data_IF_552299968725
#
_entry.id   IF_552299968725
#
_cell.length_a   1.000
_cell.length_b   1.000
_cell.length_c   1.000
_cell.angle_alpha   90.00
_cell.angle_beta   90.00
_cell.angle_gamma   90.00
#
_symmetry.space_group_name_H-M   'P 1'
#
loop_
_entity.id
_entity.type
_entity.pdbx_description
1 polymer ?
#
# COMPACT_ATOMS: atom_id res chain seq x y z
N UNK A 1 -4.77 -23.43 -20.27
CA UNK A 1 -5.94 -22.01 -20.35
C UNK A 1 -5.76 -20.98 -19.36
N UNK A 2 -5.48 -20.99 -17.96
CA UNK A 2 -5.41 -20.46 -17.07
C UNK A 2 -3.99 -18.96 -17.36
N UNK A 3 -2.57 -19.52 -18.28
CA UNK A 3 -1.65 -18.45 -18.11
C UNK A 3 -2.35 -17.52 -19.00
N UNK A 4 -3.11 -18.36 -19.95
CA UNK A 4 -3.98 -17.20 -21.40
C UNK A 4 -4.91 -16.46 -20.51
N UNK A 5 -5.68 -16.61 -19.86
CA UNK A 5 -5.99 -15.67 -18.96
C UNK A 5 -5.45 -15.00 -17.77
N UNK A 6 -4.40 -15.04 -17.37
CA UNK A 6 -3.54 -14.52 -16.64
C UNK A 6 -3.01 -13.58 -17.41
N UNK A 7 -2.35 -13.86 -19.10
CA UNK A 7 -1.80 -12.92 -19.74
C UNK A 7 -2.99 -11.94 -20.15
N UNK A 8 -4.26 -12.02 -20.63
CA UNK A 8 -5.05 -11.40 -20.90
C UNK A 8 -5.41 -10.04 -19.50
N UNK A 9 -5.91 -10.02 -18.17
CA UNK A 9 -5.74 -9.86 -17.04
C UNK A 9 -4.42 -8.97 -17.22
N UNK A 10 -3.20 -9.11 -17.00
CA UNK A 10 -2.17 -8.12 -17.54
C UNK A 10 -2.24 -7.18 -18.41
N UNK A 11 -2.70 -7.64 -19.49
CA UNK A 11 -3.14 -6.52 -20.76
C UNK A 11 -4.82 -5.29 -19.79
N UNK A 12 -5.46 -6.07 -19.34
CA UNK A 12 -6.33 -4.88 -18.89
C UNK A 12 -6.18 -4.22 -18.03
N UNK A 13 -4.88 -4.70 -16.57
CA UNK A 13 -4.35 -4.14 -15.54
C UNK A 13 -3.52 -2.99 -16.53
N UNK A 14 -2.94 -3.44 -17.21
CA UNK A 14 -2.14 -2.21 -18.22
C UNK A 14 -3.14 -1.21 -18.87
N UNK A 15 -4.04 -1.20 -19.29
CA UNK A 15 -4.94 -0.80 -19.94
C UNK A 15 -5.64 0.53 -18.86
N UNK A 16 -6.18 -0.10 -17.79
CA UNK A 16 -6.49 0.55 -16.60
C UNK A 16 -5.75 1.42 -15.73
N UNK A 17 -3.83 1.06 -16.21
CA UNK A 17 -3.28 1.40 -15.46
C UNK A 17 -2.66 2.96 -16.33
N UNK A 18 -3.28 2.49 -17.83
CA UNK A 18 -2.75 3.87 -18.21
C UNK A 18 -4.06 5.31 -18.54
N UNK A 19 -5.07 4.18 -18.38
CA UNK A 19 -6.54 5.12 -18.51
C UNK A 19 -6.51 6.40 -17.47
N UNK A 20 -7.02 7.90 -17.41
CA UNK A 20 -7.44 8.73 -16.44
C UNK A 20 -8.39 8.21 -15.35
N UNK A 21 -8.24 8.45 -14.23
CA UNK A 21 -9.03 7.74 -12.78
C UNK A 21 -10.06 9.45 -13.00
N UNK A 22 -10.60 8.78 -11.95
CA UNK A 22 -12.00 9.69 -10.92
C UNK A 22 -10.67 10.71 -10.42
N UNK A 23 -10.91 11.88 -10.12
CA UNK A 23 -10.08 12.71 -9.56
C UNK A 23 -9.96 13.00 -7.95
N UNK A 24 -9.09 12.22 -7.88
CA UNK A 24 -8.62 11.58 -6.18
C UNK A 24 -7.03 12.62 -5.73
N UNK A 25 -7.61 13.13 -4.66
CA UNK A 25 -6.35 14.56 -3.86
C UNK A 25 -5.20 13.19 -4.03
N UNK A 26 -5.35 12.05 -3.18
CA UNK A 26 -4.37 11.61 -2.76
C UNK A 26 -2.95 10.94 -3.88
N UNK A 27 -4.15 10.62 -5.43
CA UNK A 27 -3.17 10.37 -6.14
C UNK A 27 -2.10 10.99 -6.94
N UNK A 28 -2.63 12.22 -6.93
CA UNK A 28 -2.18 13.41 -7.76
C UNK A 28 -1.03 14.78 -6.96
N UNK A 29 -2.70 15.24 -6.24
CA UNK A 29 -2.47 16.15 -5.50
C UNK A 29 -1.13 16.09 -4.03
N UNK A 30 -1.18 14.65 -3.64
CA UNK A 30 -1.05 14.68 -2.47
C UNK A 30 0.23 14.06 -2.54
N UNK A 31 0.72 13.15 -3.85
CA UNK A 31 1.88 12.87 -3.61
C UNK A 31 2.95 13.00 -4.82
N UNK A 32 2.66 12.44 -6.23
CA UNK A 32 3.05 13.04 -7.57
C UNK A 32 3.13 14.59 -7.81
N UNK A 33 2.64 15.61 -7.35
CA UNK A 33 2.60 16.48 -8.20
C UNK A 33 3.54 17.20 -6.73
N UNK A 34 4.05 16.99 -5.69
CA UNK A 34 4.59 17.78 -4.37
C UNK A 34 6.35 17.59 -5.06
N UNK A 35 6.29 16.40 -5.63
CA UNK A 35 7.49 15.94 -5.98
C UNK A 35 7.96 16.39 -7.37
N UNK A 36 7.05 16.57 -7.69
CA UNK A 36 7.18 17.11 -9.14
C UNK A 36 7.86 18.66 -9.70
N UNK A 37 6.89 19.24 -8.58
CA UNK A 37 7.61 20.57 -8.04
C UNK A 37 8.55 20.60 -7.72
N UNK A 38 9.37 19.95 -6.99
CA UNK A 38 10.93 19.94 -6.33
C UNK A 38 11.58 19.58 -7.60
N UNK A 39 11.16 18.51 -8.37
CA UNK A 39 12.55 18.38 -9.16
C UNK A 39 12.24 19.15 -10.72
N UNK A 40 10.72 19.55 -10.96
CA UNK A 40 10.76 20.09 -12.69
C UNK A 40 10.33 21.40 -12.20
N UNK A 41 10.34 22.22 -11.41
CA UNK A 41 10.09 23.62 -11.10
C UNK A 41 8.66 23.56 -11.50
N UNK A 42 7.47 22.36 -11.13
CA UNK A 42 5.93 22.73 -11.70
C UNK A 42 5.92 24.12 -11.46
N UNK A 43 4.34 24.79 -11.46
CA UNK A 43 3.57 25.58 -10.67
C UNK A 43 2.43 24.48 -9.78
N UNK A 44 3.39 24.38 -8.54
CA UNK A 44 2.22 23.31 -7.63
C UNK A 44 1.44 23.88 -6.60
N UNK A 45 0.14 23.35 -6.21
CA UNK A 45 -0.14 23.93 -4.76
C UNK A 45 -0.51 22.84 -4.09
N UNK A 46 0.64 22.96 -2.75
CA UNK A 46 0.67 22.14 -1.65
C UNK A 46 -0.63 22.23 -1.00
N UNK A 47 -1.25 21.11 -0.68
CA UNK A 47 -2.16 20.40 0.15
C UNK A 47 -2.59 21.23 1.56
N UNK A 48 -3.49 21.29 2.24
CA UNK A 48 -3.14 21.39 3.75
C UNK A 48 -2.52 20.49 4.54
N UNK A 49 -2.21 18.98 4.22
CA UNK A 49 -1.67 18.23 4.89
C UNK A 49 -0.40 18.71 5.10
N UNK A 50 0.41 19.46 3.83
CA UNK A 50 1.56 19.94 3.79
C UNK A 50 2.02 20.87 4.13
N UNK A 51 1.23 22.13 4.42
CA UNK A 51 0.78 23.55 4.33
C UNK A 51 0.47 24.41 6.11
N UNK A 52 -0.27 22.69 7.17
CA UNK A 52 -0.49 22.94 7.96
C UNK A 52 0.67 23.80 9.31
N UNK A 53 0.45 24.02 10.34
CA UNK A 53 1.87 24.18 11.47
C UNK A 53 2.27 22.61 11.96
N UNK A 54 1.47 21.64 11.60
CA UNK A 54 2.00 20.64 12.64
C UNK A 54 1.72 19.94 10.56
N UNK A 55 2.62 19.69 9.72
CA UNK A 55 2.24 18.94 8.61
C UNK A 55 1.98 17.22 8.97
N UNK A 56 1.29 16.67 8.50
CA UNK A 56 1.01 15.25 8.25
C UNK A 56 1.50 14.15 7.42
N UNK A 57 1.63 14.66 6.49
CA UNK A 57 2.46 13.91 5.49
C UNK A 57 3.99 14.01 5.34
N UNK A 58 4.29 13.03 5.01
CA UNK A 58 5.53 12.46 4.95
C UNK A 58 6.64 13.10 3.60
N UNK A 59 7.12 13.35 3.07
CA UNK A 59 8.12 13.18 2.12
C UNK A 59 8.76 12.03 1.78
N UNK A 60 9.37 11.53 2.96
CA UNK A 60 10.47 10.26 3.08
C UNK A 60 9.77 9.59 1.71
N UNK A 61 8.61 8.47 1.98
CA UNK A 61 8.19 7.14 0.89
C UNK A 61 7.85 7.67 0.03
N UNK A 62 7.38 9.42 -0.54
CA UNK A 62 7.32 9.74 -1.56
C UNK A 62 8.68 10.08 -2.93
N UNK A 63 10.07 10.33 -2.40
CA UNK A 63 11.32 10.67 -2.59
C UNK A 63 11.20 9.10 -3.57
N UNK A 64 11.50 7.77 -3.00
CA UNK A 64 11.82 6.47 -3.24
C UNK A 64 10.39 6.24 -4.55
N UNK A 65 9.27 6.51 -4.22
CA UNK A 65 8.38 5.92 -5.06
C UNK A 65 8.04 7.07 -6.19
N UNK A 66 7.84 8.21 -6.16
CA UNK A 66 8.09 9.07 -7.26
C UNK A 66 9.21 9.92 -7.66
N UNK A 67 10.04 10.60 -6.66
CA UNK A 67 11.14 10.94 -7.05
C UNK A 67 11.73 10.45 -7.61
N UNK A 68 12.44 8.91 -7.16
CA UNK A 68 13.72 8.41 -8.30
C UNK A 68 13.08 7.80 -9.07
N UNK A 69 12.17 7.70 -10.09
CA UNK A 69 11.13 7.87 -11.27
C UNK A 69 11.38 9.23 -11.93
N UNK A 70 10.69 10.05 -11.47
CA UNK A 70 10.81 10.98 -11.99
C UNK A 70 12.58 11.77 -12.36
N UNK A 71 13.30 11.19 -11.62
CA UNK A 71 14.49 11.76 -11.75
C UNK A 71 15.35 10.79 -12.63
N UNK A 72 14.99 9.71 -12.88
CA UNK A 72 15.31 8.61 -13.95
C UNK A 72 14.53 9.30 -15.60
N UNK A 73 13.70 9.71 -15.29
CA UNK A 73 12.76 10.57 -16.72
C UNK A 73 13.85 11.93 -16.68
N UNK A 74 14.40 12.60 -15.88
CA UNK A 74 14.48 13.75 -16.21
C UNK A 74 16.17 13.49 -16.84
N UNK A 75 16.82 12.42 -16.11
CA UNK A 75 17.99 11.89 -16.96
C UNK A 75 18.21 11.42 -17.94
N UNK A 76 17.17 10.62 -18.76
CA UNK A 76 17.22 9.96 -20.01
C UNK A 76 16.18 10.84 -20.93
N UNK A 77 15.69 11.95 -20.73
CA UNK A 77 14.81 13.23 -21.06
C UNK A 77 16.40 14.07 -21.84
N UNK A 78 16.86 14.57 -21.17
CA UNK A 78 18.49 15.49 -21.10
C UNK A 78 19.63 14.44 -22.19
N UNK A 79 19.71 13.16 -21.69
CA UNK A 79 20.67 12.11 -22.49
C UNK A 79 19.92 11.77 -23.71
N UNK A 80 18.45 11.69 -24.53
CA UNK A 80 17.92 12.20 -26.06
C UNK A 80 17.84 13.69 -26.36
N UNK A 81 18.78 14.38 -25.83
CA UNK A 81 18.70 15.99 -26.68
C UNK A 81 17.97 16.93 -26.59
N UNK A 82 17.22 16.41 -25.86
CA UNK A 82 15.70 17.41 -25.15
C UNK A 82 15.98 17.72 -24.13
N UNK A 83 16.72 19.63 -24.05
CA UNK A 83 16.51 20.59 -23.11
C UNK A 83 15.39 20.92 -23.07
N UNK A 84 14.27 21.03 -23.31
CA UNK A 84 13.03 21.71 -22.98
C UNK A 84 12.20 20.67 -21.88
N UNK A 85 11.38 22.08 -21.12
CA UNK A 85 10.76 21.34 -19.81
C UNK A 85 9.87 19.89 -20.29
N UNK A 86 10.30 19.39 -19.35
CA UNK A 86 9.83 17.82 -19.44
C UNK A 86 7.87 18.06 -19.40
N UNK A 87 6.77 17.65 -20.29
CA UNK A 87 5.75 18.10 -20.15
C UNK A 87 5.40 17.53 -18.94
N UNK A 88 3.84 17.86 -18.13
CA UNK A 88 3.36 16.96 -17.34
C UNK A 88 2.57 15.59 -17.65
N UNK A 89 2.39 15.27 -18.88
CA UNK A 89 1.48 14.27 -18.96
C UNK A 89 2.94 12.80 -19.18
N UNK A 90 4.11 13.46 -19.77
CA UNK A 90 5.03 12.62 -19.53
C UNK A 90 4.99 12.18 -18.14
N UNK A 91 5.34 12.94 -17.30
CA UNK A 91 5.28 12.35 -15.51
C UNK A 91 4.39 11.55 -15.42
N UNK A 92 3.38 11.48 -15.92
CA UNK A 92 2.31 11.12 -15.59
C UNK A 92 1.89 9.40 -15.92
N UNK A 93 2.46 9.16 -17.35
CA UNK A 93 2.12 7.88 -18.05
C UNK A 93 3.31 7.31 -17.43
N UNK A 94 5.05 8.23 -16.93
CA UNK A 94 5.85 7.40 -16.55
C UNK A 94 5.36 6.63 -15.09
N UNK A 95 4.74 7.28 -13.88
CA UNK A 95 4.18 6.81 -12.80
C UNK A 95 3.51 6.07 -13.12
N UNK A 96 2.44 6.01 -14.38
CA UNK A 96 1.60 4.66 -14.08
C UNK A 96 2.40 3.71 -14.46
N UNK A 97 3.18 3.66 -15.48
CA UNK A 97 4.03 2.50 -16.17
C UNK A 97 4.85 1.84 -14.70
N UNK A 98 5.25 2.26 -14.34
CA UNK A 98 5.67 2.57 -12.75
C UNK A 98 5.04 1.41 -11.86
N UNK A 99 4.02 2.16 -11.79
CA UNK A 99 3.01 1.95 -10.54
C UNK A 99 2.85 0.12 -10.98
N UNK A 100 2.36 0.10 -12.66
CA UNK A 100 1.99 -1.00 -12.78
C UNK A 100 3.09 -1.88 -12.94
N UNK A 101 4.19 -1.45 -13.00
CA UNK A 101 5.32 -2.78 -13.07
C UNK A 101 5.82 -3.20 -11.71
N UNK A 102 5.90 -2.23 -10.47
CA UNK A 102 5.42 -2.54 -8.91
C UNK A 102 4.84 -3.51 -8.95
N UNK A 103 3.07 -3.40 -9.50
CA UNK A 103 2.21 -4.10 -8.80
C UNK A 103 2.64 -5.45 -9.24
N UNK A 104 2.47 -5.46 -10.85
CA UNK A 104 2.75 -6.84 -11.67
C UNK A 104 4.04 -7.34 -10.87
N UNK A 105 5.38 -6.79 -10.42
CA UNK A 105 6.11 -7.48 -9.91
C UNK A 105 6.90 -7.52 -8.61
N UNK A 106 6.18 -7.15 -7.60
CA UNK A 106 6.05 -6.94 -6.21
C UNK A 106 4.73 -7.43 -5.50
N UNK A 107 3.88 -7.50 -6.27
CA UNK A 107 2.38 -7.76 -5.53
C UNK A 107 2.09 -9.22 -6.07
N UNK A 108 2.50 -9.36 -7.07
CA UNK A 108 2.12 -10.96 -7.98
C UNK A 108 3.65 -11.87 -7.03
N UNK A 109 4.66 -11.08 -6.97
CA UNK A 109 5.81 -11.94 -6.45
C UNK A 109 5.20 -12.44 -4.78
N UNK A 110 4.98 -11.24 -4.48
CA UNK A 110 4.87 -11.57 -2.96
C UNK A 110 3.68 -12.44 -3.03
N UNK A 111 2.41 -12.84 -3.69
CA UNK A 111 1.43 -13.61 -3.59
C UNK A 111 1.47 -15.18 -3.73
N UNK A 112 2.99 -15.44 -4.56
CA UNK A 112 4.07 -16.52 -5.11
C UNK A 112 4.66 -17.11 -3.63
N UNK A 113 4.90 -15.84 -3.18
CA UNK A 113 5.77 -16.75 -1.87
C UNK A 113 5.20 -16.97 -0.45
N UNK A 114 3.82 -16.17 -0.68
CA UNK A 114 3.03 -16.73 0.30
C UNK A 114 1.96 -17.45 0.34
N UNK A 115 2.24 -18.40 -0.54
CA UNK A 115 1.44 -19.57 -1.05
C UNK A 115 2.06 -20.72 -1.19
N UNK A 116 2.81 -21.64 -0.67
CA UNK A 116 3.46 -22.92 -1.08
C UNK A 116 2.59 -23.70 -1.85
N UNK A 117 1.28 -23.34 -2.01
CA UNK A 117 0.62 -24.86 -2.43
C UNK A 117 0.41 -24.16 -4.29
N UNK A 118 0.66 -24.38 -5.11
CA UNK A 118 0.60 -24.35 -6.98
C UNK A 118 -0.62 -24.48 -7.11
N UNK A 119 -1.65 -25.04 -6.55
CA UNK A 119 -2.97 -24.98 -7.01
C UNK A 119 -3.32 -23.57 -6.41
N UNK A 120 -3.32 -23.55 -5.24
CA UNK A 120 -4.14 -22.64 -4.53
C UNK A 120 -3.62 -21.26 -4.98
N UNK A 121 -2.23 -21.25 -5.07
CA UNK A 121 -1.32 -19.57 -6.07
C UNK A 121 -1.92 -19.48 -7.33
N UNK A 122 -2.53 -20.30 -8.15
CA UNK A 122 -3.17 -20.41 -9.49
C UNK A 122 -4.48 -19.42 -9.50
N UNK A 123 -5.36 -19.90 -8.29
CA UNK A 123 -6.24 -19.68 -7.98
C UNK A 123 -6.19 -17.96 -7.72
N UNK A 124 -5.75 -18.39 -6.41
CA UNK A 124 -5.18 -16.55 -5.96
C UNK A 124 -5.07 -15.81 -6.81
N UNK A 125 -4.26 -15.76 -7.56
CA UNK A 125 -3.38 -14.86 -8.73
C UNK A 125 -4.18 -14.40 -9.49
N UNK A 126 -5.33 -15.26 -9.94
CA UNK A 126 -6.45 -15.11 -10.92
C UNK A 126 -7.27 -14.25 -10.30
N UNK A 127 -7.74 -14.66 -8.95
CA UNK A 127 -8.58 -13.40 -7.86
C UNK A 127 -8.12 -12.12 -8.14
N UNK A 128 -6.88 -12.36 -7.41
CA UNK A 128 -6.55 -10.78 -7.52
C UNK A 128 -6.76 -10.15 -8.77
N UNK A 129 -5.44 -10.62 -9.85
CA UNK A 129 -5.44 -10.25 -10.76
C UNK A 129 -6.78 -9.95 -11.84
N UNK A 130 -7.80 -9.90 -11.73
CA UNK A 130 -9.23 -10.09 -12.19
C UNK A 130 -10.07 -9.35 -11.09
N UNK A 131 -9.45 -8.69 -10.10
CA UNK A 131 -10.19 -7.60 -9.16
C UNK A 131 -9.90 -6.15 -9.77
N UNK A 132 -11.03 -5.33 -9.92
CA UNK A 132 -11.49 -4.12 -10.39
C UNK A 132 -10.34 -2.95 -8.97
N UNK A 133 -10.65 -3.41 -7.91
CA UNK A 133 -9.59 -2.92 -7.07
C UNK A 133 -7.97 -2.83 -7.39
N UNK A 134 -7.66 -4.03 -7.94
CA UNK A 134 -6.53 -4.49 -8.44
C UNK A 134 -6.00 -3.18 -9.90
N UNK A 135 -7.25 -2.87 -10.39
CA UNK A 135 -7.11 -2.45 -12.04
C UNK A 135 -7.09 -1.23 -11.88
N UNK A 136 -8.01 -0.41 -10.90
CA UNK A 136 -8.26 0.62 -10.83
C UNK A 136 -7.04 1.25 -9.51
N UNK A 137 -6.82 0.63 -8.15
CA UNK A 137 -6.19 1.43 -7.42
C UNK A 137 -5.17 1.05 -7.37
N UNK A 138 -5.07 -0.24 -7.23
CA UNK A 138 -3.21 -1.01 -6.89
C UNK A 138 -2.68 -0.42 -7.97
N UNK A 139 -2.83 -0.16 -9.12
CA UNK A 139 -1.78 0.37 -10.51
C UNK A 139 -1.63 1.81 -10.23
N UNK A 140 -2.60 2.66 -10.06
CA UNK A 140 -2.31 3.72 -9.93
C UNK A 140 -1.57 4.65 -8.54
N UNK A 141 -1.57 6.25 -8.95
CA UNK A 141 -0.37 6.30 -8.00
C UNK A 141 -0.96 6.98 -6.37
N UNK A 142 -1.97 6.28 -6.30
CA UNK A 142 -2.64 6.22 -4.29
C UNK A 142 -1.47 5.86 -3.32
N UNK A 143 -1.29 6.12 -2.19
CA UNK A 143 -0.32 6.38 -1.26
C UNK A 143 -0.96 4.61 -0.55
N UNK A 144 -2.15 4.35 -0.53
CA UNK A 144 -3.06 2.80 -0.17
C UNK A 144 -2.35 1.73 -1.16
N UNK A 145 -1.91 2.06 -2.27
CA UNK A 145 -1.28 1.06 -3.19
C UNK A 145 -0.08 0.69 -2.74
N UNK A 146 0.91 1.75 -2.64
CA UNK A 146 2.53 1.55 -1.84
C UNK A 146 1.82 0.48 -0.68
N UNK A 147 0.78 1.08 -0.10
CA UNK A 147 0.56 0.32 1.33
C UNK A 147 0.18 -0.76 1.18
N UNK A 148 -0.53 -1.44 0.29
CA UNK A 148 -0.73 -2.85 0.11
C UNK A 148 0.63 -3.23 -0.07
N UNK A 149 1.48 -3.00 -1.16
CA UNK A 149 2.79 -3.70 -1.58
C UNK A 149 3.69 -3.63 -0.40
N UNK A 150 3.69 -2.40 0.69
CA UNK A 150 4.53 -2.69 1.91
C UNK A 150 4.21 -3.95 3.14
N UNK A 151 2.52 -4.01 2.98
CA UNK A 151 1.89 -4.95 3.74
C UNK A 151 2.54 -6.46 3.38
N UNK A 152 1.79 -6.73 1.80
CA UNK A 152 2.57 -7.87 1.32
C UNK A 152 3.54 -8.79 1.60
N UNK A 153 4.84 -7.69 1.31
CA UNK A 153 6.10 -7.66 1.65
C UNK A 153 6.52 -7.57 2.99
N UNK A 154 5.38 -6.74 3.68
CA UNK A 154 5.90 -7.56 5.34
C UNK A 154 5.40 -8.72 6.04
N UNK A 155 4.10 -9.32 5.19
CA UNK A 155 3.80 -10.85 5.45
C UNK A 155 4.91 -11.54 4.87
N UNK A 156 5.56 -11.30 3.96
CA UNK A 156 6.40 -12.78 3.11
C UNK A 156 7.72 -12.35 4.48
N UNK A 157 8.43 -11.58 5.00
CA UNK A 157 9.15 -11.32 5.69
C UNK A 157 9.01 -12.08 7.13
N UNK A 158 7.99 -11.65 7.59
CA UNK A 158 7.76 -12.41 8.94
C UNK A 158 6.90 -13.73 8.67
N UNK A 159 6.70 -14.52 7.44
CA UNK A 159 6.32 -15.63 7.29
C UNK A 159 8.56 -16.52 7.64
N UNK A 160 9.12 -15.46 6.20
CA UNK A 160 10.78 -16.21 6.53
C UNK A 160 11.07 -16.10 7.98
N UNK A 161 10.92 -15.14 8.34
CA UNK A 161 11.99 -15.19 9.96
C UNK A 161 11.01 -16.62 10.65
N UNK A 162 9.63 -16.65 11.03
CA UNK A 162 9.27 -17.43 11.14
C UNK A 162 9.43 -19.10 10.69
N UNK A 163 9.80 -19.00 9.65
CA UNK A 163 9.85 -20.56 8.91
C UNK A 163 11.64 -20.93 9.37
N UNK A 164 11.87 -19.39 9.81
CA UNK A 164 13.76 -20.08 9.54
C UNK A 164 14.29 -20.26 11.01
N UNK A 165 13.92 -21.49 11.58
CA UNK A 165 14.15 -22.05 12.56
C UNK A 165 16.05 -21.77 12.79
N UNK A 166 16.63 -22.23 11.84
CA UNK A 166 18.15 -22.46 12.05
C UNK A 166 18.87 -21.85 11.81
N UNK A 167 18.77 -20.49 11.16
CA UNK A 167 19.88 -19.67 10.97
C UNK A 167 19.42 -17.87 11.64
N UNK A 168 20.45 -17.23 11.84
CA UNK A 168 19.83 -15.77 12.08
C UNK A 168 19.22 -14.83 10.79
N UNK A 169 17.70 -15.16 11.19
CA UNK A 169 16.77 -14.26 10.48
C UNK A 169 17.27 -12.75 10.49
N UNK A 170 18.62 -12.48 10.69
CA UNK A 170 19.01 -10.93 10.96
C UNK A 170 18.90 -9.72 9.71
N UNK A 171 19.10 -10.03 8.72
CA UNK A 171 18.64 -9.33 7.26
C UNK A 171 16.76 -9.60 7.25
N UNK A 172 15.99 -10.25 7.38
CA UNK A 172 15.16 -10.46 7.07
C UNK A 172 14.04 -9.58 8.23
N UNK A 173 14.84 -9.43 9.54
CA UNK A 173 14.35 -9.17 10.56
C UNK A 173 14.68 -7.46 10.42
N UNK A 174 15.96 -6.90 9.99
CA UNK A 174 16.41 -5.72 9.50
C UNK A 174 15.54 -4.90 8.44
N UNK A 175 15.59 -5.49 7.70
CA UNK A 175 14.15 -5.37 6.04
C UNK A 175 13.18 -5.18 6.71
N UNK A 176 12.59 -6.23 7.42
CA UNK A 176 11.29 -6.00 8.23
C UNK A 176 11.42 -4.70 9.08
N UNK A 177 12.41 -4.14 9.70
CA UNK A 177 12.15 -2.78 10.77
C UNK A 177 12.48 -1.52 9.52
N UNK A 178 13.12 -1.98 8.35
CA UNK A 178 13.16 -0.86 7.64
C UNK A 178 11.52 -0.53 6.79
N UNK A 179 11.36 -1.62 6.37
CA UNK A 179 9.90 -1.29 5.78
C UNK A 179 8.50 -1.32 6.79
N UNK A 180 8.79 -1.52 7.64
CA UNK A 180 7.66 -1.39 8.56
C UNK A 180 7.56 0.55 8.99
N UNK A 181 9.01 1.39 9.19
CA UNK A 181 8.93 2.45 9.18
C UNK A 181 8.83 3.11 7.66
N UNK A 182 8.85 2.83 6.98
CA UNK A 182 8.92 2.95 5.43
C UNK A 182 7.32 3.02 5.16
N UNK A 183 6.64 2.08 5.39
CA UNK A 183 5.08 1.77 5.90
C UNK A 183 4.16 2.92 6.79
N UNK A 184 4.97 3.25 7.93
CA UNK A 184 3.76 3.85 8.90
C UNK A 184 4.13 5.46 8.30
N UNK A 185 5.60 6.00 7.65
CA UNK A 185 5.73 7.31 6.96
C UNK A 185 4.90 7.67 5.81
N UNK A 186 4.23 5.90 4.96
CA UNK A 186 3.61 6.27 3.93
C UNK A 186 2.35 6.33 4.17
N UNK A 187 1.93 5.59 5.41
CA UNK A 187 0.64 5.86 5.98
C UNK A 187 0.26 5.28 7.40
N UNK A 188 -0.53 5.83 8.21
CA UNK A 188 -0.74 5.75 9.77
C UNK A 188 -1.37 4.44 10.01
N UNK A 189 -2.27 4.19 8.99
CA UNK A 189 -3.18 2.75 8.88
C UNK A 189 -1.88 1.45 8.89
N UNK A 190 -1.28 1.17 8.03
CA UNK A 190 -0.05 0.42 8.21
C UNK A 190 0.19 -0.99 9.46
N UNK A 191 0.62 0.05 10.57
CA UNK A 191 0.43 -0.86 11.80
C UNK A 191 -0.71 -1.60 11.37
N UNK A 192 -1.88 -1.60 11.40
CA UNK A 192 -3.11 -2.23 11.62
C UNK A 192 -2.84 -3.64 11.35
N UNK A 193 -2.26 -3.61 9.84
CA UNK A 193 -2.15 -5.01 9.59
C UNK A 193 -1.13 -5.91 9.74
N UNK A 194 -0.36 -5.13 11.14
CA UNK A 194 1.24 -6.01 11.45
C UNK A 194 0.46 -6.41 12.55
N UNK A 195 -0.85 -5.94 13.75
CA UNK A 195 -0.77 -6.28 15.00
C UNK A 195 -0.96 -7.60 15.05
N UNK A 196 -2.19 -8.69 14.25
CA UNK A 196 -2.30 -9.81 14.54
C UNK A 196 -1.21 -10.71 14.31
N UNK A 197 -0.56 -10.66 12.95
CA UNK A 197 0.87 -11.12 12.21
C UNK A 197 1.81 -10.94 13.42
N UNK A 198 1.97 -9.57 13.67
CA UNK A 198 3.48 -9.47 14.38
C UNK A 198 3.14 -10.15 15.86
N UNK A 199 2.21 -10.74 16.55
CA UNK A 199 2.36 -11.64 17.66
C UNK A 199 2.85 -12.77 17.29
N UNK A 200 3.26 -13.33 16.21
CA UNK A 200 4.01 -14.48 15.89
C UNK A 200 5.24 -14.32 16.13
N UNK A 201 5.74 -13.29 16.01
CA UNK A 201 7.39 -12.95 16.16
C UNK A 201 7.57 -12.81 17.57
N UNK A 202 7.12 -12.15 18.19
CA UNK A 202 7.48 -12.20 19.92
C UNK A 202 7.73 -13.37 20.36
N UNK A 203 7.55 -14.98 20.05
CA UNK A 203 7.65 -15.74 20.48
C UNK A 203 9.15 -16.26 19.31
N UNK A 204 9.56 -15.75 18.61
CA UNK A 204 11.05 -15.87 18.00
C UNK A 204 11.70 -14.88 18.71
N UNK A 205 11.53 -13.72 18.99
CA UNK A 205 12.19 -12.62 19.84
C UNK A 205 12.60 -13.09 20.59
N UNK A 206 11.79 -13.69 21.72
CA UNK A 206 12.20 -13.89 22.87
C UNK A 206 13.11 -15.21 22.68
N UNK A 207 13.61 -16.29 21.91
CA UNK A 207 14.25 -16.88 21.55
C UNK A 207 15.84 -16.47 20.76
N UNK A 208 15.39 -15.59 20.05
CA UNK A 208 16.86 -14.87 19.17
C UNK A 208 16.54 -13.57 19.33
N UNK A 209 17.21 -12.95 20.38
CA UNK A 209 16.82 -11.46 20.78
C UNK A 209 17.81 -10.73 19.45
N UNK A 210 18.62 -11.37 19.64
CA UNK A 210 19.27 -10.13 17.97
C UNK A 210 18.72 -10.14 17.09
N UNK A 211 17.44 -10.97 16.92
CA UNK A 211 16.99 -10.38 15.87
C UNK A 211 16.29 -9.18 16.36
N UNK A 212 15.51 -8.78 17.30
CA UNK A 212 14.74 -8.06 17.78
C UNK A 212 15.62 -6.65 17.65
N UNK A 213 17.10 -7.08 18.70
CA UNK A 213 17.80 -5.85 17.89
C UNK A 213 18.07 -5.39 16.66
N UNK A 214 17.74 -6.14 15.77
CA UNK A 214 18.40 -5.81 14.05
C UNK A 214 17.25 -5.04 14.08
N UNK A 215 15.62 -5.60 14.30
CA UNK A 215 14.32 -4.65 13.74
C UNK A 215 14.76 -3.21 14.41
N UNK A 216 14.67 -2.85 15.28
CA UNK A 216 15.04 -1.87 16.48
C UNK A 216 15.94 -0.77 15.81
N UNK A 217 16.94 -1.46 15.38
CA UNK A 217 18.46 -0.80 15.15
C UNK A 217 18.02 -0.39 13.57
N UNK A 218 17.54 -1.50 12.37
CA UNK A 218 16.87 -0.42 11.40
C UNK A 218 15.80 0.41 11.43
N UNK A 219 14.62 0.09 11.98
CA UNK A 219 13.65 0.88 12.49
C UNK A 219 14.29 2.18 13.10
N UNK A 220 14.97 2.48 13.94
CA UNK A 220 15.46 3.79 14.54
C UNK A 220 16.75 4.37 13.50
N UNK A 221 17.30 3.93 12.74
CA UNK A 221 17.92 4.26 11.34
C UNK A 221 17.31 5.12 10.58
N UNK A 222 15.94 4.14 9.95
CA UNK A 222 15.30 4.73 9.30
C UNK A 222 14.24 6.10 9.86
N UNK A 223 13.67 5.38 11.36
CA UNK A 223 13.24 6.75 11.70
C UNK A 223 13.53 8.29 11.44
N UNK A 224 15.42 7.96 12.35
CA UNK A 224 16.32 9.29 12.35
C UNK A 224 16.15 10.12 10.58
N UNK A 225 16.20 9.02 9.52
CA UNK A 225 16.64 9.33 8.23
C UNK A 225 15.15 10.42 7.87
N UNK A 226 13.96 9.25 8.24
CA UNK A 226 12.57 9.79 7.53
C UNK A 226 12.32 11.05 8.29
N UNK A 227 12.48 11.48 9.72
CA UNK A 227 12.35 12.92 10.24
C UNK A 227 13.19 13.21 9.92
N UNK A 228 14.87 13.09 9.35
CA UNK A 228 15.81 14.57 9.03
C UNK A 228 15.11 15.12 7.39
N UNK A 229 14.77 13.82 6.76
CA UNK A 229 13.81 14.29 5.44
C UNK A 229 12.66 15.22 5.33
N UNK A 230 11.73 15.14 6.14
CA UNK A 230 10.65 15.59 6.74
C UNK A 230 10.87 16.87 7.13
N UNK A 231 12.04 17.01 7.77
CA UNK A 231 12.39 18.44 8.61
C UNK A 231 13.02 19.36 8.00
N UNK A 232 14.04 18.87 6.91
CA UNK A 232 14.50 19.46 5.61
C UNK A 232 13.55 19.61 4.59
N UNK A 233 12.39 19.34 4.36
CA UNK A 233 11.70 19.47 3.64
C UNK A 233 10.57 20.77 4.03
N UNK A 234 10.22 20.81 5.59
CA UNK A 234 9.02 21.96 6.18
C UNK A 234 9.97 22.76 6.28
N UNK A 235 11.17 22.91 6.19
CA UNK A 235 11.93 23.97 6.71
C UNK A 235 12.86 25.06 5.61
N UNK A 236 12.13 26.25 5.88
CA UNK A 236 13.11 26.98 5.01
C UNK A 236 14.74 27.84 4.94
N UNK A 237 15.30 26.87 5.83
CA UNK A 237 16.42 27.00 5.93
C UNK A 237 17.28 25.51 5.84
N UNK A 238 18.81 25.61 5.79
CA UNK A 238 19.65 24.34 5.79
C UNK A 238 19.29 23.68 7.37
N UNK A 239 19.13 22.15 7.18
CA UNK A 239 18.99 21.85 8.84
C UNK A 239 20.20 21.58 9.39
N UNK A 240 20.04 21.75 10.81
CA UNK A 240 21.61 21.73 11.45
C UNK A 240 21.06 20.58 12.57
N UNK A 241 21.65 19.55 13.29
CA UNK A 241 21.83 18.94 14.06
C UNK A 241 20.89 19.37 15.43
N UNK A 242 21.33 20.54 15.74
CA UNK A 242 19.61 21.20 16.84
C UNK A 242 18.54 20.94 16.44
N UNK A 243 18.60 21.00 15.27
CA UNK A 243 16.73 21.63 14.64
C UNK A 243 16.23 20.17 14.73
N UNK A 244 16.87 19.41 14.98
CA UNK A 244 16.58 17.59 14.65
C UNK A 244 15.99 17.21 15.99
N UNK A 245 16.99 18.06 17.06
CA UNK A 245 16.16 17.65 18.51
C UNK A 245 15.66 18.77 18.65
N UNK A 246 15.41 19.84 18.25
CA UNK A 246 14.40 21.28 19.17
C UNK A 246 13.24 21.07 18.24
N UNK A 247 13.12 21.03 17.11
CA UNK A 247 11.70 21.09 16.16
C UNK A 247 11.92 20.10 14.99
N UNK A 248 11.89 18.42 15.42
CA UNK A 248 11.19 17.55 14.39
C UNK A 248 10.45 17.42 14.07
N UNK A 249 10.36 17.17 13.08
CA UNK A 249 8.94 16.87 11.87
C UNK A 249 8.66 15.93 11.92
N UNK A 250 7.45 15.28 13.11
CA UNK A 250 7.08 14.13 13.27
C UNK A 250 5.77 13.66 12.43
N UNK A 251 5.86 13.33 11.12
CA UNK A 251 4.36 13.47 10.25
C UNK A 251 3.68 12.60 10.74
N UNK A 252 4.33 11.11 11.10
CA UNK A 252 3.10 10.02 11.38
C UNK A 252 2.46 10.33 13.01
N UNK A 253 3.19 10.92 13.98
CA UNK A 253 2.76 11.45 15.23
C UNK A 253 1.63 12.80 14.89
N UNK A 254 2.28 13.68 14.37
CA UNK A 254 1.22 14.89 13.47
C UNK A 254 -0.17 14.24 13.22
N UNK A 255 -0.03 13.27 12.15
CA UNK A 255 -1.03 12.62 11.92
C UNK A 255 -1.97 11.99 12.91
N UNK A 256 -1.50 11.30 13.93
CA UNK A 256 -2.65 10.05 15.03
C UNK A 256 -3.11 11.77 15.72
N UNK A 257 -2.06 12.52 15.90
CA UNK A 257 -2.67 14.14 17.17
C UNK A 257 -3.89 14.21 16.24
N UNK A 258 -3.69 14.65 15.19
CA UNK A 258 -5.05 15.16 14.13
C UNK A 258 -6.20 14.29 14.08
N UNK A 259 -5.90 13.02 13.88
CA UNK A 259 -6.81 11.85 13.61
C UNK A 259 -7.46 11.63 14.80
N UNK A 260 -6.85 12.09 16.05
CA UNK A 260 -7.51 11.78 17.04
C UNK A 260 -9.17 12.72 17.90
N UNK A 261 -8.84 14.39 17.31
CA UNK A 261 -9.54 15.06 17.28
C UNK A 261 -11.17 15.05 16.62
N UNK A 262 -11.92 14.98 17.47
CA UNK A 262 -13.34 14.13 16.85
C UNK A 262 -14.07 15.43 15.73
N UNK A 263 -13.44 16.31 16.15
CA UNK A 263 -13.90 18.15 15.83
C UNK A 263 -13.35 18.03 14.23
N UNK A 264 -12.06 17.23 13.40
CA UNK A 264 -11.29 17.65 12.66
C UNK A 264 -11.90 16.26 11.91
N UNK A 265 -11.72 15.05 12.71
CA UNK A 265 -12.93 13.80 12.04
C UNK A 265 -13.83 14.11 11.38
N UNK A 266 -14.80 15.19 11.94
CA UNK A 266 -16.15 15.50 11.25
C UNK A 266 -16.08 16.47 10.03
N UNK A 267 -15.00 16.69 9.92
CA UNK A 267 -14.77 17.38 9.00
C UNK A 267 -14.39 16.58 7.36
N UNK A 268 -14.03 15.34 7.55
CA UNK A 268 -13.76 14.27 7.17
C UNK A 268 -14.97 13.33 6.53
N UNK A 269 -15.76 13.14 7.48
CA UNK A 269 -17.00 12.35 7.26
C UNK A 269 -16.65 11.09 8.94
N UNK A 270 -18.18 10.85 9.25
CA UNK A 270 -18.00 10.40 10.57
C UNK A 270 -18.80 8.93 10.08
N UNK A 271 -18.18 8.20 10.46
CA UNK A 271 -18.78 5.86 10.18
C UNK A 271 -19.39 5.54 11.30
N UNK A 272 -20.19 4.71 11.21
CA UNK A 272 -20.35 3.32 12.17
C UNK A 272 -19.18 2.59 12.27
N UNK A 273 -18.74 1.99 13.80
CA UNK A 273 -17.98 1.44 13.93
C UNK A 273 -17.93 -0.18 12.52
N UNK A 274 -19.07 -0.07 12.33
CA UNK A 274 -19.31 -1.80 11.15
C UNK A 274 -19.58 -1.40 9.74
N UNK A 275 -19.14 0.00 9.53
CA UNK A 275 -19.16 0.59 7.89
C UNK A 275 -17.95 -0.39 7.39
N UNK A 276 -16.90 -0.31 7.84
CA UNK A 276 -15.71 -0.91 7.38
C UNK A 276 -16.11 -2.50 6.41
N UNK A 277 -17.31 -3.23 7.65
CA UNK A 277 -16.94 -4.93 7.47
C UNK A 277 -18.77 -5.19 6.97
N UNK A 278 -19.34 -4.58 6.85
CA UNK A 278 -20.83 -4.68 6.14
C UNK A 278 -21.14 -3.41 4.99
N UNK A 279 -20.46 -2.45 4.55
CA UNK A 279 -19.99 -2.01 3.81
C UNK A 279 -19.39 -1.33 2.56
N UNK A 280 -17.65 -1.59 3.35
CA UNK A 280 -16.76 -0.99 2.62
C UNK A 280 -16.30 -2.42 1.71
N UNK A 281 -16.19 -3.39 2.72
CA UNK A 281 -15.39 -4.76 2.60
C UNK A 281 -16.54 -5.34 1.14
N UNK A 282 -17.71 -5.39 1.06
CA UNK A 282 -18.69 -5.86 0.19
C UNK A 282 -18.39 -4.92 -1.21
N UNK A 283 -18.13 -3.98 -0.88
CA UNK A 283 -17.75 -3.05 -1.77
C UNK A 283 -16.49 -2.90 -2.79
N UNK A 284 -15.89 -3.43 -1.97
CA UNK A 284 -14.14 -3.74 -2.83
C UNK A 284 -13.95 -5.63 -2.88
N UNK A 285 -14.76 -6.42 -2.23
CA UNK A 285 -14.55 -7.62 -2.75
C UNK A 285 -15.59 -8.48 -3.52
N UNK A 286 -16.83 -8.19 -3.66
CA UNK A 286 -17.96 -8.39 -4.16
C UNK A 286 -18.52 -9.43 -3.56
N UNK A 287 -18.60 -10.77 -4.44
CA UNK A 287 -19.18 -11.84 -3.95
C UNK A 287 -18.27 -12.63 -3.27
N UNK A 288 -16.73 -12.39 -3.28
CA UNK A 288 -15.79 -13.00 -2.37
C UNK A 288 -15.28 -12.70 -1.00
N UNK A 289 -16.84 -12.12 -0.83
CA UNK A 289 -17.14 -11.05 0.82
C UNK A 289 -17.61 -12.60 1.42
N UNK A 290 -18.85 -13.45 0.60
CA UNK A 290 -19.46 -14.33 0.94
C UNK A 290 -18.27 -15.62 0.82
N UNK A 291 -17.20 -15.76 0.36
CA UNK A 291 -16.38 -17.05 0.42
C UNK A 291 -15.71 -16.20 1.79
N UNK A 292 -15.12 -15.31 2.38
CA UNK A 292 -14.67 -14.84 3.14
C UNK A 292 -15.29 -15.76 4.28
N UNK A 293 -16.51 -15.77 4.38
CA UNK A 293 -17.22 -16.47 6.11
C UNK A 293 -17.44 -17.69 5.80
N UNK A 294 -17.97 -18.10 4.25
CA UNK A 294 -18.19 -19.71 4.14
C UNK A 294 -17.38 -20.68 3.59
N UNK A 295 -15.96 -20.10 3.34
CA UNK A 295 -15.00 -21.01 3.00
C UNK A 295 -13.80 -20.59 3.09
N UNK A 296 -13.11 -19.73 4.25
CA UNK A 296 -11.79 -18.89 4.93
C UNK A 296 -10.69 -20.23 4.75
N UNK A 297 -9.45 -19.41 4.44
CA UNK A 297 -8.37 -20.37 4.20
C UNK A 297 -7.44 -19.77 5.18
N UNK A 298 -7.65 -20.15 6.77
CA UNK A 298 -6.35 -19.62 7.43
C UNK A 298 -5.22 -19.56 7.28
N UNK A 299 -5.05 -18.59 6.80
CA UNK A 299 -3.68 -18.11 6.72
C UNK A 299 -2.93 -16.64 6.98
N UNK A 300 -1.53 -16.57 7.19
CA UNK A 300 -0.97 -15.52 7.99
C UNK A 300 -1.87 -14.20 7.21
N UNK A 301 -1.91 -14.32 6.12
CA UNK A 301 -2.60 -13.23 4.88
C UNK A 301 -3.98 -12.63 5.80
N UNK A 302 -4.75 -13.85 5.75
CA UNK A 302 -5.72 -13.93 6.26
C UNK A 302 -5.87 -12.80 8.07
N UNK A 303 -5.14 -13.80 8.27
CA UNK A 303 -5.14 -12.77 10.35
C UNK A 303 -4.65 -11.35 9.33
N UNK A 304 -3.79 -10.83 8.62
CA UNK A 304 -3.32 -9.54 8.28
C UNK A 304 -4.26 -8.41 8.13
N UNK A 305 -5.04 -9.49 6.83
CA UNK A 305 -6.77 -8.68 6.45
C UNK A 305 -7.78 -8.08 7.71
N UNK A 306 -7.68 -9.48 8.20
CA UNK A 306 -8.46 -9.41 9.71
C UNK A 306 -8.08 -8.14 10.60
N UNK A 307 -6.93 -8.39 10.84
CA UNK A 307 -6.09 -7.64 11.93
C UNK A 307 -6.35 -5.79 11.32
N UNK A 308 -6.22 -5.25 10.05
CA UNK A 308 -6.72 -4.31 9.64
C UNK A 308 -7.68 -4.03 9.51
N UNK A 309 -9.02 -4.71 9.45
CA UNK A 309 -10.59 -4.26 9.02
C UNK A 309 -11.24 -4.12 10.96
N UNK A 310 -10.43 -5.17 11.83
CA UNK A 310 -10.60 -4.77 13.52
C UNK A 310 -9.88 -3.40 14.06
N UNK A 311 -8.97 -3.00 13.21
CA UNK A 311 -8.36 -2.15 14.31
C UNK A 311 -8.41 -0.92 13.54
N UNK A 312 -8.83 -0.84 12.21
CA UNK A 312 -9.28 0.38 11.36
C UNK A 312 -10.96 0.49 11.57
N UNK A 313 -11.82 -0.14 12.04
CA UNK A 313 -12.91 -0.25 12.46
C UNK A 313 -13.10 0.24 13.87
N UNK A 314 -12.21 0.94 14.53
CA UNK A 314 -12.71 1.76 16.08
C UNK A 314 -12.37 2.77 15.87
N UNK A 315 -11.89 3.44 14.46
CA UNK A 315 -12.27 4.82 14.22
C UNK A 315 -13.24 5.17 13.78
N UNK A 316 -13.84 6.61 13.79
CA UNK A 316 -15.14 6.68 13.32
C UNK A 316 -14.72 7.36 11.70
N UNK A 317 -13.62 7.46 11.44
CA UNK A 317 -13.50 7.90 9.91
C UNK A 317 -13.17 6.80 8.70
N UNK A 318 -14.16 6.06 8.50
CA UNK A 318 -13.88 4.79 7.61
C UNK A 318 -14.12 4.72 6.13
N UNK A 319 -13.13 4.82 5.68
CA UNK A 319 -13.32 5.15 3.89
C UNK A 319 -13.07 3.66 3.51
N UNK A 320 -13.29 3.58 2.32
CA UNK A 320 -13.12 1.68 1.32
C UNK A 320 -11.34 1.90 0.96
N UNK A 321 -11.05 2.94 1.32
CA UNK A 321 -9.68 2.94 0.86
C UNK A 321 -8.44 2.10 1.43
N UNK A 322 -8.94 2.81 2.92
CA UNK A 322 -8.29 1.80 3.87
C UNK A 322 -8.75 0.55 3.84
N UNK A 323 -8.68 -0.27 3.23
CA UNK A 323 -9.12 -1.70 3.50
C UNK A 323 -8.49 -2.13 1.88
N UNK A 324 -7.73 -1.33 0.97
CA UNK A 324 -6.99 -1.63 -0.34
C UNK A 324 -6.40 -2.54 -0.15
N UNK A 325 -5.17 -2.65 1.41
CA UNK A 325 -4.29 -3.72 1.55
C UNK A 325 -5.14 -5.71 1.90
N UNK A 326 -6.04 -5.16 2.19
CA UNK A 326 -7.35 -6.45 2.71
C UNK A 326 -7.12 -7.02 1.32
N UNK A 327 -7.15 -6.39 0.26
CA UNK A 327 -7.99 -7.25 -1.17
C UNK A 327 -7.14 -8.12 -1.21
N UNK A 328 -5.83 -8.49 -1.80
CA UNK A 328 -4.94 -9.33 -2.03
C UNK A 328 -4.77 -10.47 -0.96
N UNK A 329 -4.89 -9.61 0.43
CA UNK A 329 -4.96 -10.78 1.37
C UNK A 329 -5.87 -11.98 1.52
N UNK A 330 -7.19 -11.31 1.39
CA UNK A 330 -8.23 -11.83 1.50
C UNK A 330 -8.85 -13.11 -0.09
N UNK A 331 -8.47 -11.78 -1.51
CA UNK A 331 -8.77 -12.68 -2.23
C UNK A 331 -7.75 -14.03 -2.14
N UNK A 332 -6.85 -14.23 -1.58
CA UNK A 332 -5.30 -14.83 -1.78
C UNK A 332 -6.00 -16.22 -0.64
N UNK A 333 -6.57 -15.60 -0.12
CA UNK A 333 -7.19 -16.14 1.43
C UNK A 333 -8.53 -17.55 1.10
N UNK A 334 -8.98 -17.30 0.21
CA UNK A 334 -10.43 -17.86 -0.09
C UNK A 334 -10.37 -19.18 -0.89
N UNK A 335 -11.25 -20.23 -0.88
CA UNK A 335 -11.79 -21.00 -1.51
C UNK A 335 -12.85 -20.73 -2.31
N UNK A 336 -12.92 -21.75 -3.79
CA UNK A 336 -13.56 -21.13 -4.45
C UNK A 336 -14.82 -22.60 -3.88
N UNK A 337 -16.06 -22.79 -4.81
CA UNK A 337 -16.94 -23.22 -5.19
C UNK A 337 -16.35 -24.96 -5.64
N UNK A 338 -16.97 -25.88 -4.77
CA UNK A 338 -16.53 -27.21 -5.51
C UNK A 338 -17.64 -27.41 -6.08
N UNK A 339 -18.94 -27.38 -6.11
CA UNK A 339 -19.69 -27.66 -7.16
C UNK A 339 -19.59 -26.80 -8.18
N UNK A 340 -19.84 -27.40 -9.44
CA UNK A 340 -19.86 -26.75 -10.73
C UNK A 340 -21.02 -25.73 -10.81
N UNK A 341 -22.07 -25.90 -10.60
CA UNK A 341 -23.26 -24.79 -10.84
C UNK A 341 -23.06 -23.59 -9.66
N UNK A 342 -22.82 -23.50 -8.91
CA UNK A 342 -22.37 -22.50 -8.04
C UNK A 342 -21.25 -21.68 -8.20
N UNK A 343 -20.24 -22.72 -8.50
CA UNK A 343 -18.94 -22.08 -9.21
C UNK A 343 -19.19 -21.16 -10.48
N UNK A 344 -20.09 -21.37 -11.26
CA UNK A 344 -20.41 -20.64 -12.35
C UNK A 344 -21.28 -19.67 -12.41
N UNK A 345 -22.31 -19.69 -11.64
CA UNK A 345 -22.67 -18.52 -11.04
C UNK A 345 -22.12 -17.66 -10.43
N UNK A 346 -21.31 -18.61 -9.49
CA UNK A 346 -19.96 -17.10 -8.64
C UNK A 346 -19.32 -16.68 -9.25
N UNK A 347 -18.60 -17.20 -10.15
CA UNK A 347 -17.81 -16.40 -11.54
C UNK A 347 -18.67 -15.47 -12.29
N UNK A 348 -19.90 -15.84 -12.47
CA UNK A 348 -20.42 -15.00 -13.63
C UNK A 348 -20.88 -13.74 -12.62
N UNK A 349 -21.01 -13.63 -11.15
CA UNK A 349 -21.40 -12.16 -10.59
C UNK A 349 -19.68 -11.63 -10.09
N UNK A 350 -18.83 -12.72 -10.06
CA UNK A 350 -17.41 -12.33 -10.17
C UNK A 350 -17.22 -10.88 -11.42
N UNK A 351 -17.00 -11.69 -12.34
CA UNK A 351 -17.01 -10.88 -13.53
C UNK A 351 -17.66 -9.70 -13.82
N UNK A 352 -19.01 -9.86 -13.80
CA UNK A 352 -19.93 -8.84 -13.71
C UNK A 352 -19.77 -7.61 -12.67
N UNK A 353 -19.52 -7.81 -11.56
CA UNK A 353 -18.94 -7.12 -10.85
C UNK A 353 -17.67 -6.56 -11.16
N UNK A 354 -16.61 -7.13 -11.27
CA UNK A 354 -15.47 -6.48 -11.48
C UNK A 354 -15.80 -5.59 -12.57
N UNK A 355 -16.30 -5.84 -13.97
CA UNK A 355 -16.13 -5.01 -14.78
C UNK A 355 -17.14 -3.87 -14.58
N UNK A 356 -18.30 -4.14 -14.03
CA UNK A 356 -19.04 -3.00 -13.69
C UNK A 356 -18.39 -2.07 -12.65
N UNK A 357 -17.55 -2.16 -11.68
CA UNK A 357 -17.02 -1.07 -11.07
C UNK A 357 -15.51 -0.91 -11.38
N UNK A 358 -14.91 -1.66 -12.17
CA UNK A 358 -13.55 -1.68 -12.74
C UNK A 358 -13.78 -0.30 -13.85
N UNK A 359 -14.97 -0.01 -14.93
CA UNK A 359 -15.67 0.70 -15.60
C UNK A 359 -16.16 2.22 -14.94
N UNK A 360 -16.73 1.99 -13.55
CA UNK A 360 -17.33 2.71 -12.93
C UNK A 360 -15.74 3.68 -12.37
N UNK A 361 -15.24 2.90 -12.17
CA UNK A 361 -13.52 3.45 -11.20
C UNK A 361 -12.50 3.81 -11.86
N UNK A 362 -12.93 4.05 -12.88
CA UNK A 362 -11.73 4.25 -14.26
C UNK A 362 -11.26 5.70 -15.07
#
# INVERSE_FOLDING_TARGET
>A
MWRRTYLLLVLVRLWFALSPSYLHPDENFQGPEVIAGEIFSYPVRRTWEFTSDNPIRSVFPLWPVYGLPMLLLRWLWIGNGQDGEIPPIAVFWTLRVLMFLISFVLEDWALHELIPSPKHRRVAVLLVASSYVTWTYQTHTFSNSVETLVVAWSMVLIQRIVDDQQQSSFMASFVLGVVSVFGLFNRITFPAFLVIPGFRLIAHFWRKPLSLVAVALAAMITTTVAIALDTAFYTAEPITWSDLISRPVITPWNNLRYNSDLDNLAQHGLHPWYQHLLANLPMLVGPASFLLFLRPHFSLRLYSAVSGIFVLSVFQHQEARFLLPTVPLILSSVQLPKNQVTLRIWAGAWIIFNLFFGVLMA
#
